data_IF_095647942326
#
_entry.id   IF_095647942326
#
_cell.length_a   1.000
_cell.length_b   1.000
_cell.length_c   1.000
_cell.angle_alpha   90.00
_cell.angle_beta   90.00
_cell.angle_gamma   90.00
#
_symmetry.space_group_name_H-M   'P 1'
#
loop_
_entity.id
_entity.type
_entity.pdbx_description
1 polymer ?
#
# COMPACT_ATOMS: atom_id res chain seq x y z
N UNK A 1 9.22 19.25 -9.79
CA UNK A 1 9.19 18.20 -9.25
C UNK A 1 8.24 18.34 -7.91
N UNK A 2 7.00 19.27 -7.56
CA UNK A 2 6.89 19.11 -6.47
C UNK A 2 5.25 18.69 -6.84
N UNK A 3 4.96 18.98 -8.55
CA UNK A 3 3.76 17.61 -8.73
C UNK A 3 3.68 16.69 -9.09
N UNK A 4 5.04 15.81 -8.92
CA UNK A 4 5.36 14.61 -9.55
C UNK A 4 5.48 14.00 -7.47
N UNK A 5 5.69 14.72 -7.15
CA UNK A 5 5.52 14.10 -5.23
C UNK A 5 4.54 14.27 -4.93
N UNK A 6 3.52 15.10 -4.86
CA UNK A 6 2.30 15.20 -4.80
C UNK A 6 1.10 14.07 -5.56
N UNK A 7 1.30 13.70 -6.53
CA UNK A 7 1.11 12.03 -7.19
C UNK A 7 1.47 11.66 -6.49
N UNK A 8 2.52 10.87 -6.08
CA UNK A 8 3.55 10.04 -5.40
C UNK A 8 2.80 10.01 -4.07
N UNK A 9 2.71 10.80 -3.29
CA UNK A 9 1.83 11.00 -1.89
C UNK A 9 0.62 10.59 -2.20
N UNK A 10 -0.20 11.05 -3.06
CA UNK A 10 -1.98 11.00 -3.17
C UNK A 10 -1.92 8.89 -3.46
N UNK A 11 -0.86 8.33 -4.13
CA UNK A 11 -0.48 7.15 -4.61
C UNK A 11 -0.48 6.60 -3.23
N UNK A 12 0.14 6.55 -2.98
CA UNK A 12 0.47 6.27 -0.95
C UNK A 12 -0.60 6.30 -0.41
N UNK A 13 -1.01 7.00 -0.06
CA UNK A 13 -2.44 7.33 0.77
C UNK A 13 -3.11 6.38 -0.05
N UNK A 14 -3.41 6.34 -1.03
CA UNK A 14 -4.37 5.39 -2.10
C UNK A 14 -3.78 3.81 -1.40
N UNK A 15 -2.85 3.21 -1.32
CA UNK A 15 -2.73 2.09 -1.03
C UNK A 15 -2.81 2.08 0.35
N UNK A 16 -2.49 2.89 1.58
CA UNK A 16 -3.00 2.83 2.64
C UNK A 16 -4.06 2.51 2.92
N UNK A 17 -5.11 3.25 2.21
CA UNK A 17 -6.22 3.46 2.31
C UNK A 17 -7.28 2.02 2.07
N UNK A 18 -6.36 1.45 0.46
CA UNK A 18 -6.95 -0.44 0.29
C UNK A 18 -6.35 -0.98 1.67
N UNK A 19 -5.54 -1.38 1.62
CA UNK A 19 -4.19 -1.87 2.85
C UNK A 19 -6.18 -2.36 4.04
N UNK A 20 -6.34 -1.48 4.45
CA UNK A 20 -7.13 -1.31 5.43
C UNK A 20 -8.84 -1.42 5.10
N UNK A 21 -9.52 -1.26 4.24
CA UNK A 21 -10.49 -1.76 3.66
C UNK A 21 -10.31 -3.51 2.90
N UNK A 22 -9.48 -3.70 2.74
CA UNK A 22 -9.02 -5.51 2.37
C UNK A 22 -8.82 -5.77 3.59
N UNK A 23 -8.29 -5.34 4.95
CA UNK A 23 -8.16 -6.05 6.15
C UNK A 23 -9.06 -6.18 6.87
N UNK A 24 -10.38 -5.15 6.78
CA UNK A 24 -11.67 -5.47 7.19
C UNK A 24 -12.17 -6.20 6.63
N UNK A 25 -12.35 -6.64 5.21
CA UNK A 25 -13.38 -7.54 4.44
C UNK A 25 -12.52 -8.71 5.13
N UNK A 26 -10.80 -8.81 4.74
CA UNK A 26 -10.64 -10.31 5.33
C UNK A 26 -11.26 -10.92 6.92
N UNK A 27 -11.33 -9.73 7.61
CA UNK A 27 -12.01 -9.87 9.37
C UNK A 27 -12.84 -10.62 9.12
N UNK A 28 -14.02 -10.01 8.10
CA UNK A 28 -15.25 -10.56 8.16
C UNK A 28 -15.55 -12.05 7.58
N UNK A 29 -14.71 -12.46 6.25
CA UNK A 29 -14.64 -13.65 6.11
C UNK A 29 -13.15 -14.78 5.75
N UNK A 30 -13.48 -15.32 6.23
CA UNK A 30 -11.98 -16.19 6.33
C UNK A 30 -11.53 -16.65 5.12
N UNK A 31 -12.62 -17.01 4.46
CA UNK A 31 -12.13 -17.40 2.44
C UNK A 31 -11.91 -16.44 1.42
N UNK A 32 -12.23 -15.55 2.03
CA UNK A 32 -11.59 -13.91 1.44
C UNK A 32 -10.29 -13.77 2.13
N UNK A 33 -10.14 -13.78 3.37
CA UNK A 33 -8.83 -13.64 3.96
C UNK A 33 -7.82 -14.62 3.29
N UNK A 34 -8.01 -15.48 3.08
CA UNK A 34 -7.04 -16.57 2.25
C UNK A 34 -6.66 -15.76 1.16
N UNK A 35 -7.77 -15.32 0.08
CA UNK A 35 -7.81 -15.07 -0.97
C UNK A 35 -7.30 -13.30 -0.83
N UNK A 36 -7.25 -12.55 -0.10
CA UNK A 36 -6.91 -11.14 0.24
C UNK A 36 -5.00 -11.63 0.23
N UNK A 37 -4.60 -12.61 1.09
CA UNK A 37 -3.10 -12.67 1.22
C UNK A 37 -1.99 -12.06 0.46
N UNK A 38 -2.22 -12.63 -0.47
CA UNK A 38 -1.31 -12.03 -1.56
C UNK A 38 -1.47 -10.44 -2.08
N UNK A 39 -2.70 -9.81 -2.49
CA UNK A 39 -2.76 -8.77 -2.70
C UNK A 39 -2.43 -8.04 -1.47
N UNK A 40 -2.57 -8.42 -0.15
CA UNK A 40 -2.07 -7.55 0.57
C UNK A 40 -0.58 -7.68 0.71
N UNK A 41 -0.50 -8.20 1.02
CA UNK A 41 1.05 -8.35 0.72
C UNK A 41 1.88 -7.70 -0.16
N UNK A 42 1.22 -7.46 -1.45
CA UNK A 42 1.94 -7.26 -2.53
C UNK A 42 1.92 -5.44 -2.62
N UNK A 43 0.55 -5.03 -1.89
CA UNK A 43 -0.17 -3.58 -1.44
C UNK A 43 1.36 -3.28 -0.06
N UNK A 44 1.41 -4.04 0.91
CA UNK A 44 2.70 -3.86 2.04
C UNK A 44 3.63 -3.01 1.06
N UNK A 45 4.64 -4.32 0.46
CA UNK A 45 5.50 -3.78 -0.63
C UNK A 45 5.46 -2.77 -1.13
N UNK A 46 4.62 -2.41 -1.90
CA UNK A 46 4.44 -1.40 -2.63
C UNK A 46 4.15 -0.14 -2.04
N UNK A 47 3.60 -0.19 -1.29
CA UNK A 47 3.28 0.98 0.03
C UNK A 47 5.06 1.41 0.38
N UNK A 48 5.72 0.16 0.98
CA UNK A 48 6.83 0.76 1.43
C UNK A 48 8.23 0.90 0.86
N UNK A 49 7.90 0.37 -0.20
CA UNK A 49 9.13 1.06 -1.97
C UNK A 49 8.60 2.59 -1.90
N UNK A 50 7.63 2.57 -2.27
CA UNK A 50 6.53 4.25 -2.34
C UNK A 50 6.90 5.28 -1.25
N UNK A 51 6.82 4.62 -0.38
CA UNK A 51 7.54 5.72 1.34
C UNK A 51 9.07 6.01 1.47
N UNK A 52 9.92 5.01 0.84
CA UNK A 52 10.64 5.14 0.81
C UNK A 52 11.43 5.94 -0.09
N UNK A 53 11.01 6.16 -1.45
CA UNK A 53 10.97 6.86 -2.55
C UNK A 53 10.97 8.82 -2.11
N UNK A 54 9.80 8.40 -1.51
CA UNK A 54 9.07 10.25 -0.90
C UNK A 54 10.07 10.43 -0.16
N UNK A 55 10.91 9.35 1.00
CA UNK A 55 11.72 9.79 2.29
C UNK A 55 12.99 10.53 1.16
N UNK A 56 13.18 9.70 0.22
CA UNK A 56 14.93 9.91 -0.57
C UNK A 56 15.66 9.09 0.42
N UNK A 57 15.17 7.98 0.74
CA UNK A 57 15.90 6.92 1.48
C UNK A 57 16.49 6.18 0.12
N UNK A 58 17.57 5.89 -0.16
CA UNK A 58 18.22 5.22 -0.89
C UNK A 58 17.94 3.95 -0.48
N UNK A 59 17.28 2.68 -1.36
CA UNK A 59 17.44 1.55 -1.42
C UNK A 59 18.74 1.08 -2.13
N UNK A 60 19.74 0.92 -1.03
CA UNK A 60 21.22 -0.05 -1.61
C UNK A 60 21.07 -1.25 -0.97
#
# INVERSE_FOLDING_TARGET
MEEQRKKLSRALDLIDEAIDLLRDAARADRALAELLEDVLYSLEEAGEALSSILEGKSTR
#
